data_IF_961276381187
#
_entry.id   IF_961276381187
#
_cell.length_a   1.000
_cell.length_b   1.000
_cell.length_c   1.000
_cell.angle_alpha   90.00
_cell.angle_beta   90.00
_cell.angle_gamma   90.00
#
_symmetry.space_group_name_H-M   'P 1'
#
loop_
_entity.id
_entity.type
_entity.pdbx_description
1 polymer ?
#
# COMPACT_ATOMS: atom_id res chain seq x y z
N UNK A 1 -38.27 6.44 20.86
CA UNK A 1 -36.95 7.84 21.21
C UNK A 1 -36.43 6.92 20.78
N UNK A 2 -35.57 5.74 21.48
CA UNK A 2 -33.73 5.35 21.09
C UNK A 2 -34.07 5.52 19.46
N UNK A 3 -35.22 4.72 18.65
CA UNK A 3 -34.83 4.85 17.33
C UNK A 3 -34.91 6.09 16.69
N UNK A 4 -35.67 7.14 16.84
CA UNK A 4 -35.36 8.48 16.47
C UNK A 4 -34.06 8.85 16.76
N UNK A 5 -33.48 8.99 17.99
CA UNK A 5 -32.24 9.31 18.32
C UNK A 5 -31.23 8.62 17.29
N UNK A 6 -30.86 7.19 17.11
CA UNK A 6 -30.32 6.72 16.62
C UNK A 6 -30.23 7.13 15.11
N UNK A 7 -31.90 7.62 14.27
CA UNK A 7 -31.32 7.88 13.21
C UNK A 7 -31.18 9.15 13.04
N UNK A 8 -31.13 9.84 13.84
CA UNK A 8 -30.42 11.51 14.06
C UNK A 8 -29.39 11.47 14.07
N UNK A 9 -28.34 10.44 15.03
CA UNK A 9 -27.12 10.33 15.25
C UNK A 9 -26.56 10.34 13.67
N UNK A 10 -27.12 9.08 13.07
CA UNK A 10 -26.77 8.38 12.05
C UNK A 10 -26.89 9.55 10.94
N UNK A 11 -28.04 10.36 10.64
CA UNK A 11 -28.26 11.25 9.45
C UNK A 11 -27.19 12.81 9.68
N UNK A 12 -26.46 12.68 11.09
CA UNK A 12 -25.62 13.65 11.43
C UNK A 12 -24.40 13.20 11.00
N UNK A 13 -23.96 11.98 11.89
CA UNK A 13 -22.65 11.05 11.15
C UNK A 13 -22.38 11.37 9.53
N UNK A 14 -23.35 11.07 8.54
CA UNK A 14 -23.57 11.08 7.47
C UNK A 14 -23.22 12.43 6.73
N UNK A 15 -23.42 13.65 6.91
CA UNK A 15 -23.55 14.78 6.89
C UNK A 15 -21.62 14.95 6.84
N UNK A 16 -21.90 14.76 8.30
CA UNK A 16 -20.09 14.90 8.25
C UNK A 16 -19.03 14.03 7.85
N UNK A 17 -19.73 13.30 7.30
CA UNK A 17 -18.89 12.25 6.37
C UNK A 17 -18.80 12.73 5.71
N UNK A 18 -19.79 13.36 4.31
CA UNK A 18 -19.87 14.29 3.54
C UNK A 18 -18.92 15.20 3.54
N UNK A 19 -18.86 15.63 4.58
CA UNK A 19 -18.07 16.76 4.18
C UNK A 19 -16.53 17.13 4.90
N UNK A 20 -16.23 15.97 5.82
CA UNK A 20 -14.66 15.07 5.53
C UNK A 20 -14.59 14.94 3.73
N UNK A 21 -15.28 13.91 3.32
CA UNK A 21 -14.77 13.57 1.84
C UNK A 21 -14.35 14.39 0.75
N UNK A 22 -15.46 15.68 1.23
CA UNK A 22 -15.40 17.13 0.37
C UNK A 22 -13.33 17.45 0.76
N UNK A 23 -13.35 17.87 1.76
CA UNK A 23 -12.48 18.16 2.56
C UNK A 23 -10.95 17.09 2.27
N UNK A 24 -11.31 16.26 2.70
CA UNK A 24 -9.91 15.70 1.56
C UNK A 24 -9.82 15.54 0.13
N UNK A 25 -10.49 15.76 -1.11
CA UNK A 25 -10.53 16.01 -1.95
C UNK A 25 -9.85 17.45 -2.57
N UNK A 26 -10.16 18.32 -1.60
CA UNK A 26 -9.28 20.07 -1.71
C UNK A 26 -8.15 19.67 -1.72
N UNK A 27 -7.68 20.85 -2.90
CA UNK A 27 -6.11 20.66 -3.25
C UNK A 27 -5.28 21.67 -2.07
N UNK A 28 -5.46 21.30 -1.20
CA UNK A 28 -4.96 21.80 0.25
C UNK A 28 -4.81 21.23 0.95
N UNK A 29 -3.26 20.65 1.17
CA UNK A 29 -2.67 19.87 2.05
C UNK A 29 -2.95 20.10 3.62
N UNK A 30 -3.23 21.10 4.21
CA UNK A 30 -3.48 21.28 5.37
C UNK A 30 -5.08 20.40 5.41
N UNK A 31 -5.74 21.34 5.01
CA UNK A 31 -7.16 20.86 4.87
C UNK A 31 -7.52 19.46 4.78
N UNK A 32 -6.76 18.71 3.46
CA UNK A 32 -6.93 17.34 3.41
C UNK A 32 -6.25 16.47 4.65
N UNK A 33 -5.19 16.77 5.24
CA UNK A 33 -4.34 15.92 6.09
C UNK A 33 -5.54 16.18 7.34
N UNK A 34 -6.05 17.26 7.97
CA UNK A 34 -6.87 17.36 8.95
C UNK A 34 -8.18 16.74 8.90
N UNK A 35 -8.74 16.75 7.59
CA UNK A 35 -9.27 15.60 7.17
C UNK A 35 -9.93 14.50 7.22
N UNK A 36 -8.76 13.51 7.07
CA UNK A 36 -7.93 12.62 7.34
C UNK A 36 -7.93 12.14 8.69
N UNK A 37 -6.73 13.21 9.91
CA UNK A 37 -7.31 13.03 10.96
C UNK A 37 -8.39 12.74 11.61
N UNK A 38 -9.51 13.75 10.97
CA UNK A 38 -10.72 13.52 11.48
C UNK A 38 -11.68 12.58 11.23
N UNK A 39 -11.26 11.87 9.66
CA UNK A 39 -11.95 10.96 9.50
C UNK A 39 -11.33 9.48 10.82
N UNK A 40 -10.18 9.33 10.58
CA UNK A 40 -8.95 8.69 12.08
C UNK A 40 -10.23 8.39 13.61
N UNK A 41 -10.26 9.34 14.06
CA UNK A 41 -11.48 9.42 14.63
C UNK A 41 -12.64 8.82 14.71
N UNK A 42 -13.45 8.86 14.06
CA UNK A 42 -14.74 8.95 13.64
C UNK A 42 -14.80 7.46 13.31
N UNK A 43 -14.03 6.30 12.60
CA UNK A 43 -13.55 5.38 11.46
C UNK A 43 -14.26 4.44 12.36
N UNK A 44 -14.56 4.34 13.67
CA UNK A 44 -14.92 3.38 14.77
C UNK A 44 -16.36 3.48 14.51
N UNK A 45 -17.35 4.63 14.28
CA UNK A 45 -18.66 4.24 14.14
C UNK A 45 -19.45 3.29 13.02
N UNK A 46 -20.22 2.56 13.31
CA UNK A 46 -20.67 1.37 12.40
C UNK A 46 -20.99 2.21 11.16
N UNK A 47 -22.18 3.31 11.28
CA UNK A 47 -22.65 3.98 10.41
C UNK A 47 -22.03 4.65 9.18
N UNK A 48 -20.76 4.45 9.30
CA UNK A 48 -19.05 5.38 8.43
C UNK A 48 -18.92 4.37 7.80
N UNK A 49 -18.18 3.46 8.59
CA UNK A 49 -17.57 2.17 7.77
C UNK A 49 -18.01 1.67 6.82
N UNK A 50 -18.95 1.99 6.37
CA UNK A 50 -19.64 0.70 5.17
C UNK A 50 -19.65 1.83 3.65
N UNK A 51 -19.04 2.58 3.82
CA UNK A 51 -19.39 3.76 2.42
C UNK A 51 -18.06 3.91 1.75
N UNK A 52 -18.26 3.30 0.45
CA UNK A 52 -17.37 3.30 -1.01
C UNK A 52 -16.68 4.23 -1.02
N UNK A 53 -17.85 6.01 -1.08
CA UNK A 53 -16.67 7.37 -0.77
C UNK A 53 -15.65 7.25 -0.30
N UNK A 54 -15.94 6.63 1.41
CA UNK A 54 -14.60 6.94 1.84
C UNK A 54 -13.57 6.57 1.09
N UNK A 55 -13.50 5.57 1.03
CA UNK A 55 -12.00 4.66 0.20
C UNK A 55 -11.91 5.33 -0.90
N UNK A 56 -12.94 5.59 -1.50
CA UNK A 56 -12.22 6.70 -2.67
C UNK A 56 -11.77 7.54 -2.59
N UNK A 57 -12.24 8.61 -1.07
CA UNK A 57 -11.41 9.79 -0.35
C UNK A 57 -9.99 9.39 -0.51
N UNK A 58 -9.86 8.19 0.37
CA UNK A 58 -8.41 8.02 0.77
C UNK A 58 -7.98 7.78 0.08
N UNK A 59 -8.20 6.84 -1.32
CA UNK A 59 -7.48 6.70 -2.50
C UNK A 59 -6.84 8.04 -3.25
N UNK A 60 -7.83 8.95 -3.31
CA UNK A 60 -7.19 10.22 -4.02
C UNK A 60 -6.15 10.88 -2.86
N UNK A 61 -6.81 10.84 -1.59
CA UNK A 61 -5.50 10.93 -0.66
C UNK A 61 -3.82 10.15 -0.66
N UNK A 62 -4.18 9.24 -1.50
CA UNK A 62 -3.20 8.39 -1.04
C UNK A 62 -2.68 8.73 -2.63
N UNK A 63 -2.91 9.16 -3.59
CA UNK A 63 -2.22 9.64 -5.13
C UNK A 63 -1.65 10.56 -4.85
N UNK A 64 -1.77 11.29 -3.29
CA UNK A 64 -1.32 12.78 -3.17
C UNK A 64 -1.00 13.68 -3.91
N UNK A 65 -2.12 14.03 -4.66
CA UNK A 65 -1.78 15.04 -5.96
C UNK A 65 -0.82 16.22 -5.90
N UNK A 66 -1.01 16.90 -4.38
CA UNK A 66 -0.35 17.84 -3.65
C UNK A 66 1.15 17.61 -3.61
N UNK A 67 1.46 16.30 -3.13
CA UNK A 67 2.91 15.91 -3.00
C UNK A 67 3.17 15.89 -1.70
N UNK A 68 2.29 16.21 -0.81
CA UNK A 68 2.25 16.03 0.48
C UNK A 68 2.69 15.32 1.30
N UNK A 69 3.95 15.16 1.94
CA UNK A 69 3.83 14.20 2.96
C UNK A 69 2.82 13.66 4.32
N UNK A 70 2.62 14.98 4.70
CA UNK A 70 1.35 15.25 5.93
C UNK A 70 0.24 14.39 5.45
N UNK A 71 -0.42 14.51 4.08
CA UNK A 71 -1.66 13.92 3.47
C UNK A 71 -1.19 12.09 2.95
N UNK A 72 0.01 12.15 2.74
CA UNK A 72 0.35 10.69 2.67
C UNK A 72 0.43 9.96 3.64
N UNK A 73 1.08 10.53 5.01
CA UNK A 73 1.16 9.79 6.59
C UNK A 73 0.14 9.29 7.17
N UNK A 74 -1.30 10.11 6.49
CA UNK A 74 -2.76 10.28 7.45
C UNK A 74 -3.45 9.68 6.38
N UNK A 75 -3.30 9.26 5.07
CA UNK A 75 -3.66 8.37 4.42
C UNK A 75 -3.56 7.18 4.48
N UNK A 76 -2.03 6.87 5.07
CA UNK A 76 -1.94 5.39 5.29
C UNK A 76 -2.68 5.13 6.64
N UNK A 77 -2.57 6.47 7.54
CA UNK A 77 -2.94 5.71 9.37
C UNK A 77 -4.56 5.63 8.94
N UNK A 78 -5.21 5.99 8.07
CA UNK A 78 -6.72 5.84 7.46
C UNK A 78 -7.21 4.65 7.02
N UNK A 79 -6.24 3.89 5.76
CA UNK A 79 -5.91 2.75 5.44
C UNK A 79 -5.72 1.80 6.63
N UNK A 80 -5.18 1.49 7.11
CA UNK A 80 -4.42 0.80 8.18
C UNK A 80 -5.79 0.74 9.32
N UNK A 81 -6.92 1.77 9.53
CA UNK A 81 -8.12 2.02 10.66
C UNK A 81 -9.15 1.17 10.08
N UNK A 82 -9.07 1.54 8.35
CA UNK A 82 -10.40 0.50 7.70
C UNK A 82 -9.81 -0.79 7.68
N UNK A 83 -8.45 -0.90 7.11
CA UNK A 83 -8.49 -2.68 7.12
C UNK A 83 -8.52 -3.68 8.28
N UNK A 84 -8.58 -2.62 9.54
CA UNK A 84 -8.71 -3.11 10.76
C UNK A 84 -10.16 -3.94 11.35
N UNK A 85 -10.81 -2.45 10.74
CA UNK A 85 -12.40 -2.45 10.89
C UNK A 85 -13.50 -3.03 9.75
N UNK A 86 -12.63 -3.50 8.95
CA UNK A 86 -13.38 -3.58 7.25
C UNK A 86 -12.83 -5.35 6.43
N UNK A 87 -11.99 -5.63 7.36
CA UNK A 87 -11.04 -7.10 7.07
C UNK A 87 -11.25 -7.41 5.29
N UNK A 88 -12.75 -7.79 5.38
CA UNK A 88 -12.99 -8.32 3.74
C UNK A 88 -13.44 -7.61 3.09
N UNK A 89 -13.94 -6.32 3.11
CA UNK A 89 -14.02 -5.33 2.23
C UNK A 89 -12.84 -4.72 1.70
N UNK A 90 -11.72 -4.57 2.97
CA UNK A 90 -11.20 -4.02 2.58
C UNK A 90 -9.93 -5.32 1.69
N UNK A 91 -10.20 -6.55 2.15
CA UNK A 91 -9.33 -7.19 0.99
C UNK A 91 -10.03 -7.76 -0.39
N UNK A 92 -10.93 -7.46 -0.33
CA UNK A 92 -11.79 -7.37 -1.72
C UNK A 92 -11.58 -5.69 -2.51
N UNK A 93 -10.75 -4.57 -2.26
CA UNK A 93 -10.92 -3.51 -2.77
C UNK A 93 -9.18 -3.75 -2.61
N UNK A 94 -8.92 -4.16 -2.26
CA UNK A 94 -7.43 -4.03 -2.30
C UNK A 94 -6.50 -3.41 -3.61
N UNK A 95 -7.21 -4.13 -4.52
CA UNK A 95 -6.20 -3.94 -5.61
C UNK A 95 -6.78 -2.19 -6.30
N UNK A 96 -6.98 -1.78 -5.29
CA UNK A 96 -7.40 0.04 -5.41
C UNK A 96 -6.77 0.75 -4.74
N UNK A 97 -6.57 0.13 -3.15
CA UNK A 97 -5.99 1.40 -2.10
C UNK A 97 -4.31 0.73 -1.77
N UNK A 98 -3.84 -0.80 -2.26
CA UNK A 98 -3.01 -1.17 -2.03
C UNK A 98 -1.56 -0.81 -3.12
N UNK A 99 -1.81 -0.25 -4.19
CA UNK A 99 -1.13 -0.01 -5.47
C UNK A 99 -0.54 0.89 -5.23
N UNK A 100 -1.04 2.22 -4.77
CA UNK A 100 -0.51 3.57 -4.39
C UNK A 100 0.42 3.18 -2.77
N UNK A 101 0.25 2.58 -2.57
CA UNK A 101 1.18 2.57 -1.08
C UNK A 101 2.56 1.48 -1.44
N UNK A 102 2.27 0.07 -2.25
CA UNK A 102 3.27 -0.20 -2.69
C UNK A 102 4.16 0.61 -4.07
N UNK A 103 3.66 1.80 -4.45
CA UNK A 103 4.68 2.58 -5.45
C UNK A 103 5.25 3.18 -4.82
N UNK A 104 4.97 3.31 -3.57
CA UNK A 104 6.00 4.87 -2.82
C UNK A 104 7.27 3.50 -2.09
N UNK A 105 7.30 2.48 -2.35
CA UNK A 105 8.36 2.00 -1.69
C UNK A 105 9.71 2.05 -2.46
N UNK A 106 9.63 2.61 -3.90
CA UNK A 106 10.06 3.15 -5.03
C UNK A 106 10.35 4.70 -4.90
N UNK A 107 10.09 5.17 -3.88
CA UNK A 107 10.13 6.73 -3.66
C UNK A 107 11.68 6.81 -3.56
N UNK A 108 12.29 8.30 -3.62
CA UNK A 108 13.77 9.08 -3.55
C UNK A 108 13.70 8.93 -1.72
N UNK A 109 12.48 9.54 -1.54
CA UNK A 109 12.50 10.29 -0.02
C UNK A 109 12.50 8.53 1.16
N UNK A 110 13.09 9.48 2.05
CA UNK A 110 13.79 8.07 2.91
C UNK A 110 12.16 7.58 4.11
N UNK A 111 11.64 8.82 4.10
CA UNK A 111 10.54 8.95 5.47
C UNK A 111 9.41 8.02 4.53
N UNK A 112 8.79 8.67 3.06
CA UNK A 112 7.76 7.98 2.67
C UNK A 112 7.79 5.83 2.53
N UNK A 113 9.16 5.70 2.16
CA UNK A 113 9.33 4.36 2.20
C UNK A 113 9.07 4.07 3.51
N UNK A 114 9.93 3.95 4.44
CA UNK A 114 9.85 4.08 5.69
C UNK A 114 8.04 3.77 6.38
N UNK A 115 7.49 5.20 5.75
CA UNK A 115 6.20 4.94 6.44
C UNK A 115 4.98 4.02 5.41
N UNK A 116 5.44 3.61 4.31
CA UNK A 116 4.91 2.73 3.04
C UNK A 116 5.10 1.13 3.57
N UNK A 117 6.42 1.42 4.27
CA UNK A 117 6.59 -0.37 4.54
C UNK A 117 6.02 -0.30 5.91
N UNK A 118 6.10 0.05 6.77
CA UNK A 118 5.19 -0.06 7.78
C UNK A 118 3.75 -0.19 7.77
N UNK A 119 3.18 0.82 7.04
CA UNK A 119 1.64 0.59 6.80
C UNK A 119 1.51 -0.71 5.87
N UNK A 120 2.55 -0.93 5.49
CA UNK A 120 2.08 -2.67 4.81
C UNK A 120 1.99 -3.74 5.30
N UNK A 121 3.50 -3.87 6.41
CA UNK A 121 3.18 -4.80 7.31
C UNK A 121 1.98 -4.41 8.60
N UNK A 122 1.22 -3.72 9.32
CA UNK A 122 0.40 -3.38 9.73
C UNK A 122 -0.88 -3.66 8.69
N UNK A 123 -0.88 -3.77 7.93
CA UNK A 123 -2.52 -4.19 6.34
C UNK A 123 -1.47 -6.21 5.93
N UNK A 124 -0.30 -6.61 6.24
CA UNK A 124 -0.29 -7.62 5.79
C UNK A 124 -1.34 -8.46 6.27
N UNK A 125 -1.81 -8.84 7.24
CA UNK A 125 -2.72 -10.00 7.23
C UNK A 125 -4.03 -9.78 6.65
N UNK A 126 -4.44 -8.49 5.85
CA UNK A 126 -5.33 -8.07 5.12
C UNK A 126 -5.31 -9.14 3.93
N UNK A 127 -3.88 -8.49 3.24
CA UNK A 127 -3.49 -8.97 1.91
C UNK A 127 -2.63 -9.72 1.73
N UNK A 128 -1.93 -10.91 2.56
CA UNK A 128 -1.69 -11.87 2.63
C UNK A 128 -2.67 -12.85 2.73
N UNK A 129 -2.64 -13.95 2.02
CA UNK A 129 -2.20 -14.04 0.82
C UNK A 129 -3.08 -13.55 -0.02
N UNK A 130 -2.02 -12.66 -1.07
CA UNK A 130 -2.41 -11.98 -2.41
C UNK A 130 -3.89 -12.17 -2.89
N UNK A 131 -5.38 -11.53 -3.09
CA UNK A 131 -6.31 -11.90 -3.81
C UNK A 131 -5.96 -11.52 -5.48
N UNK A 132 -6.14 -12.24 -6.32
CA UNK A 132 -5.49 -12.53 -7.95
C UNK A 132 -6.06 -10.91 -8.27
N UNK A 133 -7.30 -9.94 -7.64
CA UNK A 133 -7.02 -8.66 -8.48
C UNK A 133 -5.90 -7.83 -7.96
N UNK A 134 -5.55 -8.02 -6.67
CA UNK A 134 -4.56 -7.31 -6.45
C UNK A 134 -2.86 -7.64 -7.38
N UNK A 135 -2.46 -8.88 -6.86
CA UNK A 135 -1.84 -9.41 -7.92
C UNK A 135 -1.66 -9.07 -9.57
N UNK A 136 -3.07 -9.07 -9.93
CA UNK A 136 -2.87 -8.48 -11.66
C UNK A 136 -2.68 -6.65 -11.36
N UNK A 137 -3.36 -6.26 -10.61
CA UNK A 137 -3.04 -5.13 -10.73
C UNK A 137 -1.89 -4.71 -10.54
N UNK A 138 -0.88 -5.10 -9.52
CA UNK A 138 0.47 -4.83 -8.99
C UNK A 138 1.21 -5.73 -10.49
N UNK A 139 0.88 -6.81 -11.32
CA UNK A 139 1.73 -6.99 -12.02
C UNK A 139 2.00 -6.43 -13.99
N UNK A 140 0.75 -5.63 -13.64
CA UNK A 140 0.13 -4.39 -14.55
C UNK A 140 1.25 -3.35 -14.56
N UNK A 141 0.91 -2.38 -13.15
CA UNK A 141 2.09 -1.34 -12.95
C UNK A 141 3.98 -1.58 -13.31
N UNK A 142 3.87 -2.83 -12.66
CA UNK A 142 5.14 -3.12 -12.63
C UNK A 142 5.95 -3.61 -13.76
N UNK A 143 4.76 -3.71 -15.32
CA UNK A 143 5.32 -4.20 -17.04
C UNK A 143 5.66 -2.54 -16.87
N UNK A 144 3.96 -1.67 -16.59
CA UNK A 144 4.32 -0.33 -17.57
C UNK A 144 5.29 0.57 -16.47
N UNK A 145 5.85 0.46 -14.95
CA UNK A 145 6.88 1.40 -14.76
C UNK A 145 7.44 0.90 -13.99
N UNK A 146 6.84 0.20 -13.05
CA UNK A 146 7.37 0.12 -11.95
C UNK A 146 8.98 -0.68 -11.54
N UNK A 147 9.13 -1.80 -12.48
CA UNK A 147 10.44 -2.39 -13.01
C UNK A 147 11.63 -1.38 -13.73
N UNK A 148 11.22 -0.02 -14.21
CA UNK A 148 11.93 0.99 -14.58
C UNK A 148 12.38 1.54 -13.99
N UNK A 149 11.42 2.34 -12.92
CA UNK A 149 11.85 3.04 -11.58
C UNK A 149 13.10 1.80 -10.85
N UNK A 150 12.77 0.49 -10.50
CA UNK A 150 13.22 -0.17 -9.65
C UNK A 150 15.36 -0.30 -10.93
N UNK A 151 15.14 -0.43 -11.70
CA UNK A 151 16.38 -0.63 -12.36
C UNK A 151 16.90 1.39 -12.50
N UNK A 152 15.89 2.03 -12.32
CA UNK A 152 17.10 3.65 -12.04
C UNK A 152 17.72 4.01 -10.52
N UNK A 153 16.45 3.21 -9.57
CA UNK A 153 17.02 3.42 -8.37
C UNK A 153 18.66 2.38 -8.24
N UNK A 154 18.83 1.43 -8.70
CA UNK A 154 19.90 0.54 -8.70
C UNK A 154 21.21 1.55 -9.33
N UNK A 155 20.44 2.05 -9.95
CA UNK A 155 21.97 2.80 -10.68
C UNK A 155 22.06 4.02 -10.00
N UNK A 156 21.36 4.74 -9.77
CA UNK A 156 21.40 5.66 -8.40
C UNK A 156 22.18 5.22 -7.50
N UNK A 157 22.42 4.01 -7.28
CA UNK A 157 22.98 3.21 -5.89
C UNK A 157 21.74 3.01 -4.64
N UNK A 158 20.68 3.32 -4.71
CA UNK A 158 19.41 2.85 -3.76
C UNK A 158 19.40 1.13 -3.84
N UNK A 159 20.43 0.66 -3.79
CA UNK A 159 20.24 -1.23 -3.98
C UNK A 159 19.42 -1.84 -3.21
N UNK A 160 19.90 -1.37 -1.74
CA UNK A 160 19.09 -2.13 -0.91
C UNK A 160 17.86 -1.73 -0.52
N UNK A 161 16.95 -0.52 -0.47
CA UNK A 161 15.98 -0.16 -0.59
C UNK A 161 14.82 -1.03 -2.05
N UNK A 162 15.54 -0.75 -2.89
CA UNK A 162 15.10 -1.26 -3.88
C UNK A 162 14.97 -3.11 -3.90
N UNK A 163 15.84 -3.49 -3.54
CA UNK A 163 15.52 -5.00 -3.02
C UNK A 163 14.94 -5.65 -1.90
N UNK A 164 14.84 -4.28 -1.09
CA UNK A 164 13.06 -4.34 -0.07
C UNK A 164 11.48 -4.48 -0.64
N UNK A 165 11.80 -3.26 -1.93
CA UNK A 165 10.58 -2.81 -2.48
C UNK A 165 10.63 -4.46 -3.47
N UNK A 166 11.29 -4.99 -4.08
CA UNK A 166 11.54 -6.12 -4.65
C UNK A 166 10.74 -7.43 -3.82
N UNK A 167 11.65 -7.47 -2.69
CA UNK A 167 10.81 -7.82 -2.12
C UNK A 167 9.19 -8.36 -1.85
N UNK A 168 9.02 -6.90 -1.38
CA UNK A 168 6.90 -6.26 -1.56
C UNK A 168 6.32 -7.24 -2.90
N UNK A 169 7.02 -6.87 -3.88
CA UNK A 169 6.31 -7.02 -5.55
C UNK A 169 6.14 -8.64 -5.74
N UNK A 170 7.22 -9.10 -5.26
CA UNK A 170 7.14 -10.72 -4.97
C UNK A 170 6.03 -11.21 -3.93
N UNK A 171 6.27 -10.56 -2.66
CA UNK A 171 5.44 -11.54 -1.99
C UNK A 171 3.81 -11.53 -2.65
N UNK A 172 3.52 -9.99 -2.62
CA UNK A 172 2.35 -9.71 -3.07
C UNK A 172 1.57 -10.32 -4.97
N UNK A 173 2.76 -10.80 -5.28
CA UNK A 173 2.22 -11.51 -6.55
C UNK A 173 2.30 -12.79 -6.22
N UNK A 174 2.68 -13.31 -5.12
CA UNK A 174 2.36 -15.09 -4.73
C UNK A 174 2.33 -16.03 -5.54
N UNK A 175 2.04 -16.74 -5.68
CA UNK A 175 1.31 -17.94 -6.98
C UNK A 175 0.75 -17.50 -7.75
N UNK A 176 0.63 -16.40 -8.26
CA UNK A 176 0.36 -15.57 -9.91
C UNK A 176 1.47 -15.34 -10.18
N UNK A 177 2.72 -15.57 -9.63
CA UNK A 177 3.98 -15.02 -10.43
C UNK A 177 3.96 -16.19 -11.59
N UNK A 178 3.63 -17.08 -11.44
CA UNK A 178 3.88 -18.34 -12.21
C UNK A 178 3.29 -18.01 -13.03
N UNK A 179 1.85 -17.13 -13.44
CA UNK A 179 1.29 -16.36 -14.79
C UNK A 179 1.85 -15.47 -15.32
N UNK A 180 2.46 -14.73 -14.52
CA UNK A 180 3.54 -14.17 -15.31
C UNK A 180 4.57 -13.89 -15.48
N UNK A 181 5.15 -15.46 -15.80
CA UNK A 181 6.74 -16.23 -15.59
C UNK A 181 7.71 -14.95 -16.42
N UNK A 182 7.16 -14.28 -17.38
CA UNK A 182 8.21 -13.47 -18.39
C UNK A 182 8.55 -11.91 -17.49
N UNK A 183 7.78 -11.63 -16.56
CA UNK A 183 7.57 -10.17 -15.85
C UNK A 183 8.46 -10.96 -14.56
N UNK A 184 8.10 -12.12 -14.26
CA UNK A 184 9.16 -12.82 -12.96
C UNK A 184 10.29 -12.84 -13.21
N UNK A 185 10.88 -13.45 -14.83
CA UNK A 185 12.24 -13.68 -14.63
C UNK A 185 12.87 -12.04 -15.14
N UNK A 186 12.23 -11.17 -15.86
CA UNK A 186 13.01 -9.83 -15.67
C UNK A 186 13.07 -8.75 -14.19
N UNK A 187 12.23 -9.55 -13.12
CA UNK A 187 12.21 -8.66 -11.95
C UNK A 187 13.31 -9.52 -11.13
N UNK A 188 13.78 -10.95 -11.52
CA UNK A 188 14.90 -11.87 -11.29
C UNK A 188 16.52 -10.82 -11.62
N UNK A 189 16.41 -10.26 -12.61
CA UNK A 189 17.78 -9.50 -13.16
C UNK A 189 17.75 -8.82 -11.77
N UNK A 190 17.27 -8.18 -10.97
CA UNK A 190 17.59 -7.40 -10.12
C UNK A 190 18.30 -7.89 -9.02
N UNK A 191 17.72 -9.19 -8.43
CA UNK A 191 18.79 -9.64 -7.21
C UNK A 191 19.77 -10.51 -7.89
N UNK A 192 19.85 -11.43 -9.87
CA UNK A 192 20.88 -11.50 -9.80
C UNK A 192 22.19 -10.73 -9.68
N UNK A 193 21.76 -9.02 -10.77
CA UNK A 193 22.48 -8.33 -10.51
C UNK A 193 23.24 -7.79 -8.95
N UNK A 194 22.80 -7.70 -7.54
CA UNK A 194 23.05 -7.24 -6.68
C UNK A 194 23.69 -8.68 -6.11
N UNK A 195 23.73 -9.71 -6.15
CA UNK A 195 24.57 -11.03 -5.85
C UNK A 195 25.94 -10.89 -5.32
N UNK A 196 26.30 -10.33 -6.76
CA UNK A 196 27.68 -9.64 -7.05
C UNK A 196 28.27 -8.67 -6.45
N UNK A 197 27.82 -7.86 -5.72
CA UNK A 197 28.16 -6.40 -5.42
C UNK A 197 29.28 -6.44 -4.45
N UNK A 198 29.86 -5.61 -4.57
CA UNK A 198 31.36 -5.03 -3.53
C UNK A 198 30.43 -5.08 -2.34
N UNK A 199 29.36 -4.53 -2.04
CA UNK A 199 29.15 -4.16 -0.23
C UNK A 199 28.36 -5.58 0.33
N UNK A 200 29.05 -5.87 1.25
CA UNK A 200 28.17 -7.04 1.89
C UNK A 200 27.38 -6.77 2.17
N UNK A 201 26.71 -5.52 2.57
CA UNK A 201 24.97 -5.37 3.10
C UNK A 201 23.92 -5.82 2.16
N UNK A 202 24.58 -5.29 0.76
CA UNK A 202 24.12 -5.36 -0.79
C UNK A 202 24.14 -6.80 -1.30
N UNK A 203 24.88 -7.54 -0.78
CA UNK A 203 24.82 -9.00 -0.77
C UNK A 203 23.76 -10.01 0.28
N UNK A 204 23.97 -8.91 1.33
CA UNK A 204 23.28 -9.57 2.29
C UNK A 204 21.42 -9.41 1.92
N UNK A 205 20.88 -8.22 1.41
CA UNK A 205 19.87 -7.74 1.35
C UNK A 205 19.45 -8.64 0.04
N UNK A 206 20.75 -9.09 -1.14
CA UNK A 206 19.81 -9.92 -2.19
C UNK A 206 20.03 -11.21 -1.82
N UNK A 207 20.42 -12.22 -0.70
CA UNK A 207 20.00 -13.72 -0.24
C UNK A 207 18.56 -13.38 0.35
N UNK A 208 18.31 -12.05 1.41
CA UNK A 208 16.81 -12.19 1.66
C UNK A 208 15.87 -11.85 0.95
N UNK A 209 16.30 -11.35 -0.30
CA UNK A 209 15.23 -11.19 -1.46
C UNK A 209 15.31 -12.62 -2.09
N UNK A 210 15.95 -13.49 -1.90
CA UNK A 210 16.00 -14.80 -2.43
C UNK A 210 15.05 -15.42 -1.86
N UNK A 211 15.50 -15.74 -0.41
CA UNK A 211 14.50 -16.13 0.66
C UNK A 211 12.95 -15.74 0.34
N UNK A 212 12.75 -14.62 0.24
CA UNK A 212 11.67 -14.09 0.06
C UNK A 212 10.84 -14.37 -0.98
N UNK A 213 11.40 -14.70 -2.29
CA UNK A 213 11.22 -15.47 -3.21
C UNK A 213 10.37 -17.01 -3.34
N UNK A 214 11.67 -17.15 -2.21
CA UNK A 214 11.04 -19.27 -2.07
C UNK A 214 9.56 -19.18 -0.88
N UNK A 215 9.53 -18.07 -0.28
CA UNK A 215 8.72 -18.11 0.82
C UNK A 215 7.19 -17.60 -0.23
N UNK A 216 7.25 -16.70 -0.96
CA UNK A 216 6.20 -16.45 -2.16
C UNK A 216 5.73 -17.23 -2.92
N UNK A 217 6.26 -18.45 -2.93
CA UNK A 217 6.29 -19.92 -3.86
C UNK A 217 5.24 -20.48 -2.94
N UNK A 218 5.89 -20.90 -1.60
CA UNK A 218 5.64 -21.98 -0.51
C UNK A 218 4.77 -21.56 0.56
N UNK A 219 4.74 -20.30 0.78
CA UNK A 219 3.68 -20.13 1.74
C UNK A 219 4.11 -18.36 1.99
N UNK A 220 3.19 -17.73 1.29
CA UNK A 220 3.25 -15.86 1.37
C UNK A 220 3.70 -15.56 2.84
N UNK A 221 2.76 -15.90 3.64
CA UNK A 221 2.87 -15.82 5.20
C UNK A 221 3.89 -15.74 5.87
N UNK A 222 4.80 -16.64 5.18
CA UNK A 222 6.21 -17.17 6.05
C UNK A 222 7.51 -15.82 5.52
N UNK A 223 7.00 -14.88 4.41
CA UNK A 223 8.14 -13.69 3.80
C UNK A 223 8.66 -13.10 5.26
N UNK A 224 9.48 -13.19 5.16
CA UNK A 224 10.03 -12.22 5.95
C UNK A 224 11.08 -10.56 5.79
N UNK A 225 10.11 -9.81 4.74
CA UNK A 225 10.66 -8.71 4.55
C UNK A 225 11.12 -7.52 6.11
#
# INVERSE_FOLDING_TARGET
>A
MILRCYKTLADNSQNLVSLIISDIAIDDEEVAAQALKCLGFIIYHPSLVSTIPVLQAVVHALDNPTGSLSTTYEAMQAVMKLAAQLSERMRESSHIWAPPICRRLLSTDKRERDMSERCLLKIRPTIIPPPPSLSKALAEAMKLTLLTVMKDLLNQGLKIQTLQAWGWFICLQGSHAMKYRHLTNDMLKIPEKTFSDHNPQVQIASLVAWEGLVDAFIDPALSNF
#
